data_IF_248034715592
#
_entry.id   IF_248034715592
#
_cell.length_a   1.000
_cell.length_b   1.000
_cell.length_c   1.000
_cell.angle_alpha   90.00
_cell.angle_beta   90.00
_cell.angle_gamma   90.00
#
_symmetry.space_group_name_H-M   'P 1'
#
loop_
_entity.id
_entity.type
_entity.pdbx_description
1 polymer ?
#
# COMPACT_ATOMS: atom_id res chain seq x y z
N UNK A 1 -80.41 -60.65 11.18
CA UNK A 1 -80.56 -62.31 11.92
C UNK A 1 -78.87 -61.88 11.66
N UNK A 2 -78.19 -62.32 12.66
CA UNK A 2 -76.95 -62.57 12.97
C UNK A 2 -76.02 -62.18 12.17
N UNK A 3 -74.75 -61.79 12.77
CA UNK A 3 -73.43 -62.05 13.45
C UNK A 3 -72.58 -62.74 13.33
N UNK A 4 -71.41 -61.68 13.14
CA UNK A 4 -69.74 -62.13 13.49
C UNK A 4 -68.97 -63.36 12.49
N UNK A 5 -67.82 -62.88 12.48
CA UNK A 5 -66.57 -63.22 13.22
C UNK A 5 -65.40 -63.89 11.83
N UNK A 6 -64.54 -63.25 11.21
CA UNK A 6 -62.98 -63.19 11.96
C UNK A 6 -62.10 -64.33 11.50
N UNK A 7 -61.17 -64.32 10.87
CA UNK A 7 -60.02 -64.72 11.14
C UNK A 7 -59.02 -64.01 9.78
N UNK A 8 -58.13 -62.92 10.00
CA UNK A 8 -56.94 -62.89 9.78
C UNK A 8 -55.79 -63.71 8.97
N UNK A 9 -54.73 -63.39 8.07
CA UNK A 9 -54.19 -61.99 8.60
C UNK A 9 -52.75 -61.93 7.42
N UNK A 10 -52.36 -60.96 7.46
CA UNK A 10 -50.88 -60.62 6.30
C UNK A 10 -51.53 -60.35 5.35
N UNK A 11 -50.72 -59.27 4.44
CA UNK A 11 -49.25 -58.58 4.55
C UNK A 11 -49.74 -57.04 4.23
N UNK A 12 -49.12 -55.57 5.11
CA UNK A 12 -48.30 -54.83 4.25
C UNK A 12 -48.37 -54.37 2.86
N UNK A 13 -48.80 -53.32 2.14
CA UNK A 13 -47.62 -51.88 1.64
C UNK A 13 -48.90 -50.71 2.14
N UNK A 14 -48.10 -49.61 2.90
CA UNK A 14 -48.34 -48.69 3.34
C UNK A 14 -47.62 -48.25 1.66
N UNK A 15 -48.75 -47.04 0.87
CA UNK A 15 -47.74 -45.68 0.16
C UNK A 15 -48.73 -44.66 0.71
N UNK A 16 -48.02 -43.48 0.81
CA UNK A 16 -48.47 -41.99 1.19
C UNK A 16 -49.07 -41.11 0.55
N UNK A 17 -49.65 -40.32 0.81
CA UNK A 17 -50.46 -39.00 0.45
C UNK A 17 -48.84 -38.33 -0.07
N UNK A 18 -49.02 -37.80 -0.82
CA UNK A 18 -47.99 -36.81 -0.79
C UNK A 18 -47.98 -35.36 -0.87
N UNK A 19 -47.50 -34.88 0.48
CA UNK A 19 -47.64 -33.71 0.71
C UNK A 19 -46.87 -32.76 -0.07
N UNK A 20 -48.15 -32.51 -0.36
CA UNK A 20 -47.09 -30.81 -1.62
C UNK A 20 -47.08 -29.55 -0.76
N UNK A 21 -46.10 -29.99 -0.03
CA UNK A 21 -45.32 -28.74 1.48
C UNK A 21 -44.24 -28.22 0.74
N UNK A 22 -44.23 -26.72 0.55
CA UNK A 22 -42.79 -26.13 0.51
C UNK A 22 -41.11 -26.53 -0.08
N UNK A 23 -41.39 -27.11 -1.48
CA UNK A 23 -39.90 -26.66 -1.98
C UNK A 23 -39.58 -25.16 -2.54
N UNK A 24 -40.22 -24.35 -2.29
CA UNK A 24 -40.43 -22.97 -2.32
C UNK A 24 -40.16 -22.22 -1.69
N UNK A 25 -40.34 -22.48 -0.07
CA UNK A 25 -39.92 -22.00 1.32
C UNK A 25 -38.61 -22.42 1.46
N UNK A 26 -38.00 -23.27 1.02
CA UNK A 26 -36.23 -24.37 1.30
C UNK A 26 -35.91 -23.35 0.73
N UNK A 27 -36.24 -23.17 -0.46
CA UNK A 27 -35.11 -22.76 -1.55
C UNK A 27 -34.92 -20.75 -1.19
N UNK A 28 -36.29 -20.30 -0.61
CA UNK A 28 -35.98 -18.57 -0.48
C UNK A 28 -35.35 -18.70 1.22
N UNK A 29 -35.60 -19.58 1.83
CA UNK A 29 -34.29 -19.31 3.03
C UNK A 29 -33.57 -19.99 3.22
N UNK A 30 -32.45 -20.89 2.04
CA UNK A 30 -31.49 -21.20 1.96
C UNK A 30 -30.22 -19.89 1.12
N UNK A 31 -31.67 -19.37 0.29
CA UNK A 31 -30.85 -18.14 -0.70
C UNK A 31 -30.23 -17.17 0.10
N UNK A 32 -31.75 -16.76 1.26
CA UNK A 32 -31.41 -15.57 2.33
C UNK A 32 -30.45 -16.05 3.39
N UNK A 33 -30.38 -17.34 3.61
CA UNK A 33 -29.27 -17.43 4.94
C UNK A 33 -27.91 -17.29 3.79
N UNK A 34 -27.57 -17.58 2.94
CA UNK A 34 -26.55 -17.20 1.96
C UNK A 34 -26.27 -15.47 1.96
N UNK A 35 -27.07 -14.80 1.33
CA UNK A 35 -27.18 -13.26 1.16
C UNK A 35 -26.49 -12.83 2.89
N UNK A 36 -27.21 -13.21 3.82
CA UNK A 36 -27.18 -12.80 5.58
C UNK A 36 -25.91 -13.30 5.73
N UNK A 37 -25.82 -14.32 5.28
CA UNK A 37 -24.31 -14.74 5.60
C UNK A 37 -23.07 -13.91 4.91
N UNK A 38 -23.10 -13.81 3.46
CA UNK A 38 -22.27 -12.97 2.79
C UNK A 38 -22.27 -11.67 3.56
N UNK A 39 -23.16 -10.71 3.78
CA UNK A 39 -23.32 -9.50 4.38
C UNK A 39 -22.73 -9.74 5.79
N UNK A 40 -22.82 -10.48 6.32
CA UNK A 40 -22.29 -10.61 7.65
C UNK A 40 -21.22 -11.10 7.36
N UNK A 41 -21.03 -11.92 6.64
CA UNK A 41 -19.17 -11.99 6.50
C UNK A 41 -18.62 -10.42 6.04
N UNK A 42 -19.25 -9.93 4.96
CA UNK A 42 -18.86 -8.63 4.51
C UNK A 42 -18.20 -7.42 5.54
N UNK A 43 -19.57 -7.54 6.44
CA UNK A 43 -19.66 -6.54 8.09
C UNK A 43 -18.77 -6.64 8.42
N UNK A 44 -18.15 -8.35 8.54
CA UNK A 44 -17.52 -8.46 9.76
C UNK A 44 -15.77 -8.97 9.12
N UNK A 45 -15.34 -8.46 8.05
CA UNK A 45 -14.03 -8.43 7.38
C UNK A 45 -13.97 -7.32 7.41
N UNK A 46 -14.85 -6.39 7.17
CA UNK A 46 -15.32 -4.65 7.15
C UNK A 46 -14.72 -3.96 8.72
N UNK A 47 -14.99 -5.12 9.45
CA UNK A 47 -14.76 -4.01 10.83
C UNK A 47 -14.41 -5.48 11.98
N UNK A 48 -13.36 -6.19 11.16
CA UNK A 48 -12.50 -7.04 12.15
C UNK A 48 -11.39 -5.99 12.85
N UNK A 49 -11.46 -4.93 14.19
CA UNK A 49 -10.81 -4.48 14.49
C UNK A 49 -9.38 -3.79 14.31
N UNK A 50 -8.93 -3.31 13.66
CA UNK A 50 -7.42 -2.35 13.65
C UNK A 50 -7.14 -1.72 14.48
N UNK A 51 -6.68 -2.01 15.47
CA UNK A 51 -6.02 -1.72 16.99
C UNK A 51 -5.53 -0.21 15.77
N UNK A 52 -5.82 1.13 16.30
CA UNK A 52 -5.32 2.47 15.75
C UNK A 52 -4.07 2.69 17.20
N UNK A 53 -2.61 2.83 16.82
CA UNK A 53 -1.55 3.27 17.42
C UNK A 53 -1.25 4.64 17.06
N UNK A 54 -1.06 5.59 17.81
CA UNK A 54 -0.68 6.77 17.41
C UNK A 54 0.48 7.57 17.55
N UNK A 55 1.45 7.47 16.60
CA UNK A 55 2.68 8.37 16.96
C UNK A 55 2.45 9.80 16.91
N UNK A 56 2.84 10.62 18.04
CA UNK A 56 3.17 12.16 18.13
C UNK A 56 3.94 12.77 17.29
N UNK A 57 3.73 14.04 16.71
CA UNK A 57 5.19 15.06 16.29
C UNK A 57 5.16 16.05 17.22
N UNK A 58 6.39 16.27 18.07
CA UNK A 58 6.46 17.73 18.11
C UNK A 58 7.04 18.75 17.39
N UNK A 59 6.19 19.33 17.89
CA UNK A 59 6.38 20.87 16.91
C UNK A 59 5.51 21.06 15.35
N UNK A 60 4.28 20.23 15.34
CA UNK A 60 3.40 20.96 14.31
C UNK A 60 3.86 22.26 13.08
N UNK A 61 4.82 21.03 12.02
CA UNK A 61 4.86 21.78 10.89
C UNK A 61 4.42 21.24 9.67
N UNK A 62 3.46 20.45 10.28
CA UNK A 62 2.46 19.39 9.42
C UNK A 62 3.45 18.50 8.30
N UNK A 63 2.93 17.20 8.18
CA UNK A 63 3.15 16.43 7.83
C UNK A 63 2.98 16.39 6.01
N UNK A 64 4.23 16.29 5.60
CA UNK A 64 4.09 16.61 3.47
C UNK A 64 3.94 14.92 3.17
N UNK A 65 4.89 13.76 3.96
CA UNK A 65 5.42 12.89 3.27
C UNK A 65 5.63 11.89 4.65
N UNK A 66 5.32 10.58 4.13
CA UNK A 66 5.37 9.67 5.33
C UNK A 66 6.22 8.66 4.69
N UNK A 67 7.45 7.75 4.92
CA UNK A 67 7.69 6.37 4.61
C UNK A 67 8.61 5.86 5.59
N UNK A 68 8.03 4.04 5.73
CA UNK A 68 8.59 3.44 6.48
C UNK A 68 9.62 2.32 5.63
N UNK A 69 10.11 1.88 6.47
CA UNK A 69 10.97 0.44 6.22
C UNK A 69 10.37 -0.82 5.88
N UNK A 70 11.19 -1.19 7.44
CA UNK A 70 11.10 -2.53 7.88
C UNK A 70 10.43 -2.08 9.52
N UNK A 71 10.76 -1.78 10.27
CA UNK A 71 10.24 -1.61 11.93
C UNK A 71 10.08 0.22 12.04
N UNK A 72 8.87 0.69 13.51
CA UNK A 72 8.72 1.99 13.46
C UNK A 72 10.23 2.88 13.87
N UNK A 73 11.56 2.35 14.20
CA UNK A 73 12.76 2.81 13.94
C UNK A 73 13.04 3.29 12.27
N UNK A 74 12.56 2.82 11.25
CA UNK A 74 13.40 2.93 10.03
C UNK A 74 11.34 4.39 9.12
N UNK A 75 11.05 4.40 10.38
CA UNK A 75 10.13 5.95 9.90
C UNK A 75 10.62 7.11 9.93
N UNK A 76 10.41 7.97 8.65
CA UNK A 76 10.51 8.80 8.02
C UNK A 76 9.39 9.78 7.48
N UNK A 77 9.50 11.20 7.85
CA UNK A 77 8.86 12.02 7.43
C UNK A 77 9.43 13.32 6.94
N UNK A 78 8.65 13.75 5.94
CA UNK A 78 9.19 15.09 5.17
C UNK A 78 7.95 16.32 5.46
N UNK A 79 8.35 17.27 5.82
CA UNK A 79 7.18 18.46 6.71
C UNK A 79 6.90 19.34 5.32
N UNK A 80 5.79 20.35 5.57
CA UNK A 80 5.98 20.87 4.71
C UNK A 80 6.53 22.16 4.28
N UNK A 81 7.24 22.37 5.47
CA UNK A 81 8.73 23.05 5.60
C UNK A 81 10.13 22.65 4.46
N UNK A 82 9.94 21.35 4.05
CA UNK A 82 11.31 20.50 3.32
C UNK A 82 12.15 20.24 4.56
N UNK A 83 11.91 20.05 5.94
CA UNK A 83 12.65 19.36 6.53
C UNK A 83 12.59 18.05 7.18
N UNK A 84 13.53 17.33 6.62
CA UNK A 84 13.53 15.78 6.62
C UNK A 84 13.99 15.21 8.61
N UNK A 85 12.66 14.54 8.68
CA UNK A 85 12.99 13.82 10.24
C UNK A 85 12.70 12.46 10.01
N UNK A 86 13.34 11.84 11.41
CA UNK A 86 13.50 10.16 11.33
C UNK A 86 13.10 9.54 13.04
N UNK A 87 12.06 9.20 13.35
CA UNK A 87 11.83 8.65 14.66
C UNK A 87 12.61 8.20 15.40
N UNK A 88 13.10 8.59 16.17
CA UNK A 88 13.95 8.07 17.77
C UNK A 88 12.84 7.35 18.33
N UNK A 89 13.27 6.02 18.18
CA UNK A 89 12.27 5.09 19.38
C UNK A 89 12.90 4.46 20.97
N UNK A 90 13.92 5.52 21.14
CA UNK A 90 14.99 5.61 22.05
C UNK A 90 14.49 6.81 23.01
N UNK A 91 14.03 7.81 22.41
CA UNK A 91 13.63 8.99 23.10
C UNK A 91 12.06 9.18 22.80
N UNK A 92 11.89 8.56 21.62
CA UNK A 92 10.25 8.58 21.24
C UNK A 92 9.84 10.09 20.70
N UNK A 93 10.55 10.35 20.14
CA UNK A 93 10.60 11.98 19.66
C UNK A 93 10.97 11.72 17.80
N UNK A 94 10.73 12.52 16.94
CA UNK A 94 11.34 13.16 15.63
C UNK A 94 12.88 13.90 15.78
N UNK A 95 13.49 13.24 15.60
CA UNK A 95 15.26 13.84 15.45
C UNK A 95 15.03 14.67 13.58
N UNK A 96 15.37 16.02 13.53
CA UNK A 96 15.76 16.46 12.23
C UNK A 96 17.07 15.77 11.82
N UNK A 97 16.93 15.35 10.84
CA UNK A 97 18.26 14.72 9.83
C UNK A 97 18.39 15.58 8.59
N UNK A 98 17.94 16.74 8.61
CA UNK A 98 18.28 17.61 7.34
C UNK A 98 17.59 19.08 7.78
N UNK A 99 18.28 19.93 7.87
CA UNK A 99 17.63 21.27 8.04
C UNK A 99 18.47 22.45 7.38
N UNK A 100 19.45 21.93 6.37
CA UNK A 100 20.20 22.91 5.82
C UNK A 100 19.88 22.72 4.45
N UNK A 101 19.72 22.34 3.96
CA UNK A 101 19.01 22.01 1.97
C UNK A 101 17.46 21.92 2.20
N UNK A 102 16.50 22.06 1.53
CA UNK A 102 15.30 21.64 1.34
C UNK A 102 14.96 20.58 0.82
N UNK A 103 14.31 19.59 1.41
CA UNK A 103 13.73 18.42 0.60
C UNK A 103 13.01 18.40 0.00
N UNK A 104 13.08 17.55 -1.23
CA UNK A 104 11.63 17.98 -2.16
C UNK A 104 10.95 16.09 -2.12
N UNK A 105 11.61 15.24 -2.14
CA UNK A 105 11.14 13.88 -1.99
C UNK A 105 12.28 13.17 -1.25
N UNK A 106 11.54 12.17 -0.24
CA UNK A 106 12.31 10.76 -0.08
C UNK A 106 11.66 9.57 -0.21
N UNK A 107 12.27 8.74 0.29
CA UNK A 107 11.99 6.97 -0.15
C UNK A 107 12.50 6.49 0.76
N UNK A 108 12.09 5.05 1.75
CA UNK A 108 12.90 3.65 2.30
C UNK A 108 12.85 2.91 1.55
N UNK A 109 13.64 2.09 1.82
CA UNK A 109 13.86 0.78 1.38
C UNK A 109 13.88 -0.23 2.41
N UNK A 110 13.47 -1.43 2.28
CA UNK A 110 12.73 -2.61 3.60
C UNK A 110 14.34 -2.42 4.45
N UNK A 111 15.32 -2.11 4.18
CA UNK A 111 16.51 -2.17 5.16
C UNK A 111 16.96 -0.70 5.94
N UNK A 112 15.70 -0.34 6.21
CA UNK A 112 16.34 1.22 6.27
C UNK A 112 16.96 1.96 5.75
N UNK A 113 17.32 1.49 4.31
CA UNK A 113 18.06 2.82 3.82
C UNK A 113 17.32 3.83 3.22
N UNK A 114 17.64 5.66 3.34
CA UNK A 114 16.86 6.15 2.90
C UNK A 114 17.38 6.72 1.52
N UNK A 115 16.96 7.11 1.23
CA UNK A 115 17.05 8.18 -0.58
C UNK A 115 16.54 9.38 -0.13
N UNK A 116 17.11 10.37 -0.49
CA UNK A 116 16.17 11.97 -0.80
C UNK A 116 16.37 12.44 -1.98
N UNK A 117 15.53 13.27 -2.09
CA UNK A 117 15.64 14.56 -3.50
C UNK A 117 15.75 15.69 -2.90
N UNK A 118 17.02 16.24 -3.19
CA UNK A 118 17.37 17.57 -2.38
C UNK A 118 17.56 18.40 -3.44
N UNK A 119 17.17 19.95 -2.95
CA UNK A 119 17.73 21.13 -3.95
C UNK A 119 18.24 22.64 -3.34
N UNK A 120 19.40 22.10 -2.95
CA UNK A 120 20.88 22.98 -2.43
C UNK A 120 20.91 24.00 -3.35
N UNK A 121 20.97 23.75 -4.82
CA UNK A 121 21.22 24.90 -5.81
C UNK A 121 21.06 23.82 -7.54
N UNK A 122 21.44 22.77 -7.83
CA UNK A 122 20.72 21.88 -8.46
C UNK A 122 19.90 20.51 -7.78
N UNK A 123 19.57 19.99 -8.50
CA UNK A 123 18.26 18.99 -8.17
C UNK A 123 19.50 17.68 -7.52
N UNK A 124 19.36 16.86 -7.26
CA UNK A 124 20.41 15.99 -6.52
C UNK A 124 20.07 14.76 -6.07
N UNK A 125 19.79 13.65 -6.33
CA UNK A 125 19.76 12.21 -5.17
C UNK A 125 20.98 12.24 -4.15
N UNK A 126 20.20 11.56 -3.00
CA UNK A 126 21.53 11.67 -2.06
C UNK A 126 20.98 10.33 -1.58
N UNK A 127 22.07 9.03 -1.15
CA UNK A 127 21.77 8.21 0.12
C UNK A 127 22.04 8.34 1.36
N UNK A 128 21.71 7.84 2.45
CA UNK A 128 22.29 8.16 3.78
C UNK A 128 23.36 7.45 3.91
N UNK A 129 24.06 7.34 4.47
CA UNK A 129 25.73 6.46 4.22
C UNK A 129 25.89 6.34 6.34
N UNK A 130 25.41 7.14 6.80
CA UNK A 130 25.50 7.07 8.22
C UNK A 130 24.50 7.94 8.78
N UNK A 131 24.42 7.92 10.05
CA UNK A 131 23.08 8.74 10.96
C UNK A 131 22.81 9.93 10.72
N UNK A 132 23.82 10.83 10.12
CA UNK A 132 23.86 12.39 9.99
C UNK A 132 24.79 12.61 8.68
N UNK A 133 25.16 11.42 7.67
CA UNK A 133 26.29 12.10 6.36
C UNK A 133 25.22 11.10 5.69
N UNK A 134 25.47 12.02 4.13
CA UNK A 134 24.69 11.91 2.63
C UNK A 134 25.41 11.70 1.71
N UNK A 135 25.44 10.58 0.62
CA UNK A 135 26.29 10.37 -0.46
C UNK A 135 25.78 10.58 -1.53
N UNK A 136 26.22 11.44 -2.25
CA UNK A 136 25.66 11.75 -3.68
C UNK A 136 25.86 10.51 -4.47
N UNK A 137 24.46 10.63 -4.99
CA UNK A 137 24.55 9.41 -6.11
C UNK A 137 23.85 9.46 -7.95
N UNK A 138 23.40 10.85 -7.86
CA UNK A 138 22.65 10.82 -9.06
C UNK A 138 22.13 12.66 -9.46
N UNK A 139 22.63 13.05 -10.43
CA UNK A 139 22.48 14.35 -10.42
C UNK A 139 20.12 14.06 -11.03
N UNK A 140 19.37 15.19 -10.81
CA UNK A 140 18.05 15.00 -10.70
C UNK A 140 17.41 16.06 -11.79
N UNK A 141 16.36 16.35 -11.70
CA UNK A 141 15.62 18.02 -11.90
C UNK A 141 14.25 17.77 -11.08
N UNK A 142 13.50 18.71 -11.36
CA UNK A 142 12.32 19.02 -10.65
C UNK A 142 11.44 17.98 -10.84
N UNK A 143 11.16 17.00 -12.57
CA UNK A 143 10.54 15.89 -12.77
C UNK A 143 10.84 14.55 -12.07
N UNK A 144 12.08 14.43 -11.44
CA UNK A 144 12.29 13.08 -10.83
C UNK A 144 11.54 13.13 -9.86
N UNK A 145 11.58 11.63 -9.72
CA UNK A 145 10.68 10.59 -8.55
C UNK A 145 11.76 9.49 -8.26
N UNK A 146 11.98 9.11 -6.95
CA UNK A 146 12.67 8.58 -6.64
C UNK A 146 12.00 7.31 -5.84
N UNK A 147 12.33 6.51 -5.68
CA UNK A 147 12.16 4.51 -4.98
C UNK A 147 13.08 4.28 -4.50
N UNK A 148 12.93 3.28 -3.65
CA UNK A 148 14.58 2.18 -3.24
C UNK A 148 13.17 1.31 -2.51
N UNK A 149 14.28 -0.14 -2.79
CA UNK A 149 13.67 -1.39 -2.68
C UNK A 149 14.57 -1.57 -1.88
N UNK A 150 15.74 -1.42 -1.58
CA UNK A 150 16.81 -1.65 -0.63
C UNK A 150 18.00 -0.98 -0.94
N UNK A 151 19.35 -0.89 -0.22
CA UNK A 151 20.21 -0.32 -0.37
C UNK A 151 21.06 -0.74 -1.97
N UNK A 152 20.67 -1.83 -2.46
CA UNK A 152 21.37 -2.53 -3.63
C UNK A 152 20.30 -2.22 -4.99
N UNK A 153 19.17 -1.69 -5.12
CA UNK A 153 18.00 -1.53 -5.91
C UNK A 153 17.40 -0.48 -5.73
N UNK A 154 17.83 0.70 -6.60
CA UNK A 154 17.26 2.11 -6.38
C UNK A 154 16.59 2.35 -7.90
N UNK A 155 15.77 3.33 -7.76
CA UNK A 155 15.07 3.60 -8.82
C UNK A 155 15.40 5.27 -9.12
N UNK A 156 15.10 5.38 -10.50
CA UNK A 156 15.05 7.12 -10.48
C UNK A 156 14.23 7.46 -11.50
N UNK A 157 13.67 8.82 -12.23
CA UNK A 157 13.18 9.28 -13.27
C UNK A 157 14.14 10.19 -13.16
N UNK A 158 14.32 10.50 -14.77
CA UNK A 158 14.97 11.52 -15.18
C UNK A 158 15.15 11.36 -16.96
N UNK A 159 14.44 13.08 -17.15
CA UNK A 159 13.63 13.19 -18.68
C UNK A 159 12.90 12.19 -18.97
N UNK A 160 11.82 11.93 -18.40
CA UNK A 160 10.60 10.95 -18.44
C UNK A 160 11.23 9.41 -18.72
N UNK A 161 11.99 9.02 -18.17
CA UNK A 161 12.49 7.66 -18.39
C UNK A 161 13.04 7.11 -17.13
N UNK A 162 12.47 5.96 -16.71
CA UNK A 162 13.09 5.01 -15.32
C UNK A 162 14.55 4.76 -15.46
N UNK A 163 15.39 5.09 -14.52
CA UNK A 163 16.79 4.43 -14.40
C UNK A 163 17.18 3.65 -13.14
N UNK A 164 17.45 2.00 -13.15
CA UNK A 164 17.38 1.48 -12.66
C UNK A 164 19.01 1.46 -11.58
N UNK A 165 19.45 1.75 -10.06
CA UNK A 165 20.73 1.88 -9.88
C UNK A 165 20.84 0.83 -8.98
N UNK A 166 21.97 0.14 -9.49
CA UNK A 166 22.53 -1.17 -8.98
C UNK A 166 23.83 -0.62 -8.03
N UNK A 167 24.31 -1.07 -6.49
CA UNK A 167 25.20 -0.75 -5.63
C UNK A 167 26.56 -1.81 -6.64
N UNK A 168 27.74 -1.25 -6.93
CA UNK A 168 28.74 -2.08 -7.21
C UNK A 168 29.49 -1.66 -6.00
N UNK A 169 29.76 -2.81 -6.00
CA UNK A 169 30.92 -3.38 -4.68
C UNK A 169 32.25 -2.90 -5.22
N UNK A 170 32.30 -2.81 -6.08
CA UNK A 170 33.91 -2.53 -7.21
C UNK A 170 34.31 -1.01 -6.73
N UNK A 171 33.34 -0.41 -6.98
CA UNK A 171 33.43 1.12 -7.49
C UNK A 171 33.13 1.46 -5.99
N UNK A 172 32.17 1.51 -5.15
CA UNK A 172 31.29 1.92 -4.28
C UNK A 172 30.50 3.11 -4.59
N UNK A 173 30.08 2.85 -5.80
CA UNK A 173 28.75 3.75 -6.46
C UNK A 173 27.96 3.09 -6.93
N UNK A 174 26.62 4.00 -6.91
CA UNK A 174 25.53 3.45 -7.76
C UNK A 174 25.86 3.08 -9.37
N UNK A 175 25.31 2.30 -9.83
CA UNK A 175 25.63 1.92 -11.28
C UNK A 175 24.06 1.82 -12.06
N UNK A 176 24.16 2.90 -12.97
CA UNK A 176 22.72 3.16 -13.53
C UNK A 176 22.50 2.94 -14.75
N UNK A 177 21.12 1.83 -15.02
CA UNK A 177 20.61 1.41 -16.17
C UNK A 177 19.79 1.39 -16.39
N UNK A 178 19.58 2.45 -18.02
CA UNK A 178 18.00 2.99 -18.29
C UNK A 178 17.21 1.55 -18.49
N UNK A 179 15.62 1.53 -17.80
CA UNK A 179 15.02 0.66 -18.15
C UNK A 179 13.83 0.49 -19.00
N UNK A 180 13.32 1.59 -19.19
CA UNK A 180 12.34 2.37 -20.14
C UNK A 180 12.62 2.68 -21.70
N UNK A 181 12.63 2.34 -23.09
CA UNK A 181 13.39 3.81 -23.67
C UNK A 181 11.83 4.61 -24.19
N UNK A 182 10.68 4.26 -23.89
CA UNK A 182 9.33 5.04 -23.71
C UNK A 182 9.45 6.48 -22.85
N UNK A 183 9.31 7.43 -23.23
CA UNK A 183 8.70 8.95 -22.79
C UNK A 183 7.33 8.52 -22.23
N UNK A 184 7.45 8.16 -21.01
CA UNK A 184 6.36 8.08 -19.84
C UNK A 184 6.70 9.45 -18.95
N UNK A 185 5.40 10.07 -18.65
CA UNK A 185 5.45 10.85 -17.44
C UNK A 185 5.28 10.21 -16.72
N UNK A 186 5.67 10.09 -15.73
CA UNK A 186 5.64 9.63 -13.99
C UNK A 186 5.35 10.59 -12.70
N UNK A 187 4.11 10.33 -12.25
CA UNK A 187 3.74 11.41 -10.98
C UNK A 187 4.36 10.38 -9.80
N UNK A 188 4.91 9.50 -9.60
CA UNK A 188 5.35 8.51 -8.43
C UNK A 188 5.71 7.14 -9.02
N UNK A 189 6.75 7.03 -8.59
CA UNK A 189 6.90 5.27 -9.03
C UNK A 189 7.32 4.72 -7.03
N UNK A 190 6.93 3.44 -7.11
CA UNK A 190 7.18 3.15 -5.71
C UNK A 190 7.84 1.01 -5.81
N UNK A 191 8.96 1.16 -5.54
CA UNK A 191 9.77 -0.21 -5.95
C UNK A 191 8.70 -1.05 -4.45
N UNK A 192 8.69 -2.24 -4.73
CA UNK A 192 8.19 -3.47 -4.09
C UNK A 192 8.94 -3.81 -3.29
N UNK A 193 9.47 -4.22 -2.08
CA UNK A 193 9.90 -4.45 -1.02
C UNK A 193 10.15 -6.24 -1.06
N UNK A 194 9.37 -6.70 -1.24
CA UNK A 194 9.24 -7.94 -1.47
C UNK A 194 10.02 -8.98 -2.36
N UNK A 195 9.87 -8.34 -3.69
CA UNK A 195 10.21 -8.38 -5.24
C UNK A 195 10.87 -7.63 -6.20
N UNK A 196 10.96 -6.59 -5.82
CA UNK A 196 11.21 -5.89 -6.91
C UNK A 196 10.43 -5.01 -7.64
N UNK A 197 9.63 -5.62 -7.93
CA UNK A 197 8.27 -4.78 -8.41
C UNK A 197 8.24 -3.46 -8.66
N UNK A 198 8.30 -2.92 -10.19
CA UNK A 198 8.16 -1.32 -10.26
C UNK A 198 7.19 -0.91 -9.98
N UNK A 199 5.89 -0.72 -9.41
CA UNK A 199 4.40 0.35 -9.40
C UNK A 199 4.81 1.78 -10.17
N UNK A 200 3.75 2.44 -10.54
CA UNK A 200 3.94 4.02 -10.84
C UNK A 200 2.51 4.31 -11.08
N UNK A 201 2.50 5.90 -10.68
CA UNK A 201 1.28 6.46 -11.87
C UNK A 201 1.59 7.41 -12.71
N UNK A 202 1.60 6.76 -13.74
CA UNK A 202 1.23 8.16 -14.58
C UNK A 202 0.82 9.03 -14.91
N UNK A 203 1.34 9.99 -15.67
CA UNK A 203 0.80 11.55 -15.30
C UNK A 203 -0.07 11.77 -16.37
N UNK A 204 -0.65 11.46 -17.05
CA UNK A 204 -2.38 11.42 -18.11
C UNK A 204 -3.52 11.14 -17.21
N UNK A 205 -3.64 10.20 -16.69
CA UNK A 205 -4.86 9.96 -16.33
C UNK A 205 -4.50 9.28 -14.49
N UNK A 206 -3.38 9.61 -14.09
CA UNK A 206 -2.92 9.35 -12.67
C UNK A 206 -3.73 7.73 -12.56
N UNK A 207 -3.39 7.34 -13.59
CA UNK A 207 -3.38 5.82 -13.24
C UNK A 207 -2.74 4.75 -12.66
N UNK A 208 -2.99 3.57 -11.63
CA UNK A 208 -1.45 2.83 -11.18
C UNK A 208 -1.26 2.26 -12.41
N UNK A 209 0.27 1.51 -12.17
CA UNK A 209 0.39 0.19 -13.14
C UNK A 209 1.48 -0.42 -12.73
N UNK A 210 1.52 -1.41 -13.32
CA UNK A 210 2.86 -2.34 -12.77
C UNK A 210 3.86 -2.43 -13.88
N UNK A 211 5.08 -1.75 -14.29
CA UNK A 211 5.64 -2.32 -14.86
C UNK A 211 6.18 -3.80 -15.31
N UNK A 212 6.57 -4.40 -16.74
CA UNK A 212 7.03 -5.50 -16.85
C UNK A 212 8.34 -5.41 -17.44
N UNK A 213 8.48 -4.66 -18.23
CA UNK A 213 9.47 -4.62 -19.56
C UNK A 213 9.24 -3.41 -20.33
N UNK A 214 10.34 -3.13 -20.92
CA UNK A 214 10.40 -1.70 -22.00
C UNK A 214 9.05 -1.61 -22.82
N UNK A 215 8.41 -0.67 -22.94
CA UNK A 215 7.55 -0.33 -23.27
C UNK A 215 5.78 -1.24 -23.30
N UNK A 216 6.23 -2.02 -21.96
CA UNK A 216 5.06 -3.41 -21.44
C UNK A 216 4.87 -2.67 -20.21
N UNK A 217 3.53 -2.28 -19.79
CA UNK A 217 3.01 -1.77 -18.38
C UNK A 217 1.86 -3.28 -17.91
N UNK A 218 1.07 -3.07 -16.91
CA UNK A 218 -0.09 -3.53 -16.34
C UNK A 218 -0.80 -3.00 -16.33
N UNK A 219 -1.97 -2.14 -16.35
CA UNK A 219 -3.00 -1.76 -15.40
C UNK A 219 -3.25 -2.28 -14.62
N UNK A 220 -3.36 -1.87 -13.31
CA UNK A 220 -4.24 -2.02 -11.47
C UNK A 220 -5.00 -0.90 -11.08
N UNK A 221 -5.43 0.12 -11.49
CA UNK A 221 -6.45 0.90 -11.96
C UNK A 221 -7.52 1.39 -12.69
N UNK A 222 -8.72 1.67 -12.76
CA UNK A 222 -9.44 2.31 -13.64
C UNK A 222 -9.77 3.43 -13.02
N UNK A 223 -9.43 3.82 -11.88
CA UNK A 223 -9.57 5.22 -11.14
C UNK A 223 -7.82 5.98 -10.89
N UNK A 224 -8.20 6.86 -10.36
CA UNK A 224 -6.89 8.30 -10.63
C UNK A 224 -6.40 8.43 -8.90
N UNK A 225 -5.36 8.00 -9.02
CA UNK A 225 -4.46 8.20 -7.61
C UNK A 225 -3.44 8.84 -7.75
N UNK A 226 -3.06 9.55 -6.33
CA UNK A 226 -2.18 10.51 -6.37
C UNK A 226 -0.88 10.03 -5.25
N UNK A 227 -1.19 8.71 -4.73
CA UNK A 227 -0.08 8.26 -3.61
C UNK A 227 -0.21 6.60 -4.20
N UNK A 228 1.09 5.92 -4.96
CA UNK A 228 1.06 4.72 -4.42
C UNK A 228 2.35 4.12 -3.58
N UNK A 229 2.10 3.08 -2.62
CA UNK A 229 3.41 2.68 -2.27
C UNK A 229 3.44 0.89 -2.16
N UNK A 230 4.40 0.60 -2.90
CA UNK A 230 4.18 -0.88 -3.22
C UNK A 230 4.95 -2.21 -2.26
N UNK A 231 4.46 -3.17 -1.77
CA UNK A 231 5.10 -3.83 -0.76
C UNK A 231 5.35 -5.77 -1.78
N UNK A 232 4.62 -5.96 -2.78
CA UNK A 232 5.04 -6.76 -4.15
C UNK A 232 4.15 -6.54 -4.96
N UNK A 233 4.09 -7.01 -6.45
CA UNK A 233 3.51 -7.36 -7.16
C UNK A 233 1.64 -7.54 -7.00
N UNK A 234 1.22 -7.97 -6.05
CA UNK A 234 0.18 -8.16 -5.61
C UNK A 234 0.20 -7.94 -4.41
N UNK A 235 0.68 -6.64 -4.16
CA UNK A 235 0.65 -5.75 -2.50
C UNK A 235 0.81 -4.72 -2.69
N UNK A 236 -0.09 -3.65 -2.66
CA UNK A 236 0.10 -2.14 -2.60
C UNK A 236 -0.85 -1.55 -2.28
N UNK A 237 -0.22 -0.76 -1.36
CA UNK A 237 -1.36 0.82 -0.82
C UNK A 237 -1.45 1.78 -1.66
N UNK A 238 -2.54 2.78 -2.00
CA UNK A 238 -2.65 3.72 -2.59
C UNK A 238 -3.75 4.55 -2.03
N UNK A 239 -3.71 6.13 -2.44
CA UNK A 239 -4.70 7.20 -2.46
C UNK A 239 -4.81 7.50 -3.48
N UNK A 240 -6.30 7.80 -3.08
CA UNK A 240 -6.92 8.50 -4.81
C UNK A 240 -7.41 9.72 -4.72
N UNK A 241 -7.42 10.30 -5.16
CA UNK A 241 -8.04 11.80 -5.57
C UNK A 241 -9.09 11.94 -4.64
N UNK A 242 -9.58 11.18 -4.25
CA UNK A 242 -11.09 11.55 -2.84
C UNK A 242 -10.32 11.21 -1.44
N UNK A 243 -9.13 11.00 -1.50
CA UNK A 243 -8.90 10.82 -0.01
C UNK A 243 -8.97 9.53 0.55
N UNK A 244 -9.02 8.91 -0.24
CA UNK A 244 -9.72 7.39 0.43
C UNK A 244 -8.46 6.67 0.09
N UNK A 245 -7.71 5.75 1.12
CA UNK A 245 -6.67 4.66 1.19
C UNK A 245 -7.62 3.46 1.06
N UNK A 246 -6.79 3.07 -0.29
CA UNK A 246 -7.15 1.60 -0.84
C UNK A 246 -5.97 0.96 -0.66
N UNK A 247 -6.33 -0.83 -0.32
CA UNK A 247 -5.37 -1.95 -0.38
C UNK A 247 -5.68 -2.93 -1.44
N UNK A 248 -4.58 -2.86 -2.24
CA UNK A 248 -4.75 -4.00 -3.41
C UNK A 248 -3.71 -5.23 -2.67
N UNK A 249 -4.82 -6.30 -2.83
CA UNK A 249 -4.25 -7.68 -2.53
C UNK A 249 -4.79 -8.42 -3.42
N UNK A 250 -3.72 -9.43 -4.32
CA UNK A 250 -4.24 -10.72 -4.90
C UNK A 250 -5.15 -10.59 -6.31
N UNK A 251 -5.09 -9.18 -6.52
CA UNK A 251 -5.80 -8.93 -7.94
C UNK A 251 -6.77 -8.10 -7.54
N UNK A 252 -7.08 -7.31 -6.43
CA UNK A 252 -8.32 -6.55 -5.90
C UNK A 252 -8.22 -5.49 -5.10
N UNK A 253 -8.63 -4.13 -4.69
CA UNK A 253 -8.76 -3.15 -4.39
C UNK A 253 -9.75 -3.19 -3.29
N UNK A 254 -9.14 -3.13 -2.32
CA UNK A 254 -10.03 -2.95 -1.23
C UNK A 254 -10.40 -1.48 -0.45
N UNK A 255 -11.13 -0.90 0.08
CA UNK A 255 -11.63 0.51 0.70
C UNK A 255 -10.96 0.05 1.89
N UNK A 256 -10.02 1.49 2.59
CA UNK A 256 -10.16 1.07 4.13
C UNK A 256 -9.98 1.89 4.56
N UNK A 257 -10.18 3.16 4.20
CA UNK A 257 -10.57 4.68 4.81
C UNK A 257 -10.96 5.69 3.94
N UNK A 258 -11.55 6.73 4.38
CA UNK A 258 -11.23 8.02 3.87
C UNK A 258 -10.52 8.76 4.19
N UNK A 259 -10.54 9.93 4.10
CA UNK A 259 -10.04 11.75 4.64
C UNK A 259 -7.87 11.27 5.13
N UNK A 260 -7.58 10.26 4.20
CA UNK A 260 -6.04 10.16 4.69
C UNK A 260 -5.16 11.18 3.42
N UNK A 261 -4.40 11.46 3.75
CA UNK A 261 -3.55 12.51 3.50
C UNK A 261 -2.42 12.15 2.52
N UNK A 262 -1.85 10.95 3.46
CA UNK A 262 -0.44 10.42 3.04
C UNK A 262 -0.52 8.78 3.83
N UNK A 263 0.29 7.87 3.34
CA UNK A 263 -0.13 6.49 3.82
C UNK A 263 1.02 5.94 3.54
N UNK A 264 1.65 4.80 4.20
CA UNK A 264 3.08 3.96 3.83
C UNK A 264 2.80 2.42 4.29
N UNK A 265 3.52 1.33 3.63
CA UNK A 265 3.66 0.25 4.29
C UNK A 265 4.50 -0.22 4.98
N UNK A 266 4.84 -0.94 5.71
CA UNK A 266 6.22 -1.55 6.27
C UNK A 266 6.68 -2.96 5.40
N UNK A 267 7.83 -3.33 5.81
CA UNK A 267 7.65 -4.47 4.77
C UNK A 267 7.66 -6.05 5.83
N UNK A 268 6.33 -5.54 6.71
CA UNK A 268 5.58 -6.66 7.52
C UNK A 268 4.31 -6.43 7.26
N UNK A 269 3.59 -5.55 6.29
CA UNK A 269 2.54 -5.53 5.53
C UNK A 269 1.46 -4.35 7.01
N UNK A 270 2.05 -3.66 7.41
CA UNK A 270 1.48 -3.02 8.31
C UNK A 270 1.58 -1.60 8.01
N UNK A 271 0.18 -1.09 7.72
CA UNK A 271 0.28 0.92 7.09
C UNK A 271 -0.25 1.24 8.31
N UNK A 272 0.72 2.71 7.86
CA UNK A 272 0.72 4.06 8.36
C UNK A 272 0.01 4.88 7.78
N UNK A 273 -0.55 6.11 8.41
CA UNK A 273 -1.28 6.96 7.61
C UNK A 273 -1.17 8.23 8.57
N UNK A 274 -1.52 9.34 7.51
CA UNK A 274 -1.76 10.46 8.06
C UNK A 274 -3.38 10.83 8.04
N UNK A 275 -4.01 11.49 8.76
CA UNK A 275 -5.42 12.03 8.77
C UNK A 275 -5.46 13.12 7.92
N UNK A 276 -6.02 13.57 7.38
CA UNK A 276 -6.59 14.97 6.50
C UNK A 276 -6.91 16.26 7.84
N UNK A 277 -7.39 15.48 8.99
CA UNK A 277 -8.28 16.84 9.56
C UNK A 277 -7.10 16.47 10.76
N UNK A 278 -5.53 15.79 10.97
CA UNK A 278 -4.95 16.30 11.98
C UNK A 278 -3.51 15.89 11.59
N UNK A 279 -2.79 16.50 10.72
CA UNK A 279 -1.72 15.48 9.73
C UNK A 279 -0.26 15.87 11.07
N UNK A 280 -0.71 16.23 12.05
CA UNK A 280 0.39 15.75 13.39
C UNK A 280 -0.03 14.81 14.21
N UNK A 281 -0.35 13.55 13.46
CA UNK A 281 -0.66 12.50 14.24
C UNK A 281 -0.39 11.49 12.62
N UNK A 282 0.65 10.55 13.14
CA UNK A 282 0.81 9.15 12.69
C UNK A 282 -0.07 8.20 13.01
N UNK A 283 -0.94 7.32 12.28
CA UNK A 283 -1.67 6.48 12.65
C UNK A 283 -1.58 5.01 12.11
N UNK A 284 -1.45 3.97 12.84
CA UNK A 284 -0.79 2.57 12.39
C UNK A 284 -1.91 1.75 12.75
N UNK A 285 -2.50 1.38 11.34
CA UNK A 285 -2.91 -0.18 11.29
C UNK A 285 -2.67 -1.36 12.02
N UNK A 286 -3.15 -2.05 13.15
CA UNK A 286 -2.78 -3.30 13.00
C UNK A 286 -3.49 -4.21 12.56
N UNK A 287 -2.98 -5.18 11.59
CA UNK A 287 -3.97 -6.76 10.98
C UNK A 287 -3.74 -7.66 12.24
N UNK A 288 -5.42 -8.01 12.59
CA UNK A 288 -4.59 -9.04 13.61
C UNK A 288 -5.01 -10.63 13.19
#
# INVERSE_FOLDING_TARGET
MSIRFLEKMLLLRHKPSFMKISHFSFIGTFIGAIVILNIYLFYHNVNSSSKVEVLKFPKNPGIMKIDIGQGEDDLWILTKENYLYHWDTFKKEFICKNSCTPIVDFAVGSDGTVIMLSLYNIYCVYIRDDIDSWYWVANANQNTRISICNYNLVFITYNNKIFQGYYDYGSHQIIWQQLDSAEYYYDQISCAFHDGSLWFIGRYKHHVYVYIDDNKNIPRSEISFKQIKALSKQHAIGIDYNNDLWEYTKGTWTWIKNNVKGATINNDGEIFFIDITNDNLIYKLSKN
#
